data_IF_242330448062
#
_entry.id   IF_242330448062
#
_cell.length_a   1.000
_cell.length_b   1.000
_cell.length_c   1.000
_cell.angle_alpha   90.00
_cell.angle_beta   90.00
_cell.angle_gamma   90.00
#
_symmetry.space_group_name_H-M   'P 1'
#
loop_
_entity.id
_entity.type
_entity.pdbx_description
1 polymer ?
#
# COMPACT_ATOMS: atom_id res chain seq x y z
N UNK A 1 -19.29 70.09 28.58
CA UNK A 1 -18.19 68.82 28.39
C UNK A 1 -18.80 68.29 26.71
N UNK A 2 -17.67 68.78 25.80
CA UNK A 2 -17.64 67.72 24.86
C UNK A 2 -17.50 65.91 24.83
N UNK A 3 -18.92 65.65 24.49
CA UNK A 3 -19.00 64.38 23.89
C UNK A 3 -18.42 63.56 22.27
N UNK A 4 -17.69 63.05 22.79
CA UNK A 4 -16.90 62.63 21.73
C UNK A 4 -17.33 61.60 21.13
N UNK A 5 -18.31 61.07 20.27
CA UNK A 5 -18.80 59.29 20.00
C UNK A 5 -18.07 59.50 18.65
N UNK A 6 -17.46 58.45 18.80
CA UNK A 6 -16.36 58.17 17.78
C UNK A 6 -17.52 56.77 17.02
N UNK A 7 -18.05 56.51 15.51
CA UNK A 7 -18.61 55.12 15.13
C UNK A 7 -17.53 54.52 14.79
N UNK A 8 -16.71 52.57 14.93
CA UNK A 8 -15.72 52.34 14.54
C UNK A 8 -17.31 51.38 13.56
N UNK A 9 -16.45 51.69 12.46
CA UNK A 9 -17.64 51.34 11.07
C UNK A 9 -16.05 50.44 10.97
N UNK A 10 -16.49 48.81 11.45
CA UNK A 10 -15.75 47.29 10.70
C UNK A 10 -15.68 47.49 9.33
N UNK A 11 -14.53 47.34 8.95
CA UNK A 11 -14.82 47.41 7.06
C UNK A 11 -15.10 45.63 7.20
N UNK A 12 -16.19 45.09 6.89
CA UNK A 12 -16.42 43.80 6.27
C UNK A 12 -15.72 43.23 5.78
N UNK A 13 -15.39 43.92 4.61
CA UNK A 13 -14.23 43.48 4.04
C UNK A 13 -12.70 42.83 4.38
N UNK A 14 -12.71 44.01 5.20
CA UNK A 14 -11.11 43.52 5.35
C UNK A 14 -10.99 42.76 6.51
N UNK A 15 -12.43 42.66 7.46
CA UNK A 15 -12.14 41.78 8.74
C UNK A 15 -12.37 40.00 8.28
N UNK A 16 -13.26 39.60 6.68
CA UNK A 16 -13.54 38.61 6.15
C UNK A 16 -11.97 38.54 5.28
N UNK A 17 -11.18 39.24 5.09
CA UNK A 17 -9.85 38.97 4.84
C UNK A 17 -9.45 38.45 5.62
N UNK A 18 -8.47 39.36 6.78
CA UNK A 18 -8.42 39.11 7.97
C UNK A 18 -8.67 37.64 8.35
N UNK A 19 -9.58 37.27 8.85
CA UNK A 19 -10.11 36.43 9.19
C UNK A 19 -10.18 34.97 8.90
N UNK A 20 -10.20 35.09 7.25
CA UNK A 20 -9.44 33.68 6.12
C UNK A 20 -8.13 33.93 6.59
N UNK A 21 -7.72 34.92 5.97
CA UNK A 21 -6.05 34.52 6.51
C UNK A 21 -5.74 33.49 7.69
N UNK A 22 -6.09 34.35 8.82
CA UNK A 22 -5.61 33.46 10.12
C UNK A 22 -6.50 32.04 10.06
N UNK A 23 -7.54 31.82 9.87
CA UNK A 23 -8.04 30.32 9.45
C UNK A 23 -7.14 29.68 8.37
N UNK A 24 -6.89 30.27 7.44
CA UNK A 24 -5.52 28.87 6.39
C UNK A 24 -4.01 29.38 7.22
N UNK A 25 -3.80 30.29 8.03
CA UNK A 25 -2.71 30.08 8.68
C UNK A 25 -2.77 28.74 9.63
N UNK A 26 -3.64 29.14 11.07
CA UNK A 26 -3.94 27.55 11.47
C UNK A 26 -4.19 26.54 11.17
N UNK A 27 -5.08 26.20 10.02
CA UNK A 27 -5.04 25.00 8.98
C UNK A 27 -3.73 24.55 8.73
N UNK A 28 -3.29 25.37 8.19
CA UNK A 28 -1.54 25.32 7.19
C UNK A 28 -0.85 25.03 8.27
N UNK A 29 -0.94 24.90 9.65
CA UNK A 29 0.13 24.81 10.83
C UNK A 29 -0.67 23.07 11.43
N UNK A 30 -1.94 23.18 11.35
CA UNK A 30 -2.62 22.06 11.76
C UNK A 30 -2.27 20.43 11.33
N UNK A 31 -2.53 21.01 9.95
CA UNK A 31 -2.62 19.96 8.50
C UNK A 31 -1.00 19.29 9.03
N UNK A 32 -0.03 20.44 8.78
CA UNK A 32 1.32 19.84 9.34
C UNK A 32 1.47 19.34 10.44
N UNK A 33 0.94 19.53 11.29
CA UNK A 33 1.07 18.37 12.84
C UNK A 33 0.82 17.42 12.22
N UNK A 34 -0.53 17.49 11.55
CA UNK A 34 -1.30 16.01 11.54
C UNK A 34 -0.88 14.75 11.00
N UNK A 35 0.20 15.98 9.39
CA UNK A 35 0.94 15.04 8.70
C UNK A 35 1.67 14.01 9.45
N UNK A 36 2.94 14.61 10.15
CA UNK A 36 3.79 14.00 11.40
C UNK A 36 3.55 12.76 11.96
N UNK A 37 1.99 13.88 12.95
CA UNK A 37 1.97 12.62 13.93
C UNK A 37 0.89 11.31 13.46
N UNK A 38 0.46 11.47 12.40
CA UNK A 38 -0.32 10.59 11.96
C UNK A 38 0.68 9.53 10.99
N UNK A 39 1.51 9.69 9.95
CA UNK A 39 1.93 8.96 9.17
C UNK A 39 2.53 7.81 9.80
N UNK A 40 3.05 7.60 10.84
CA UNK A 40 3.63 6.85 11.39
C UNK A 40 2.56 5.31 11.75
N UNK A 41 1.15 6.14 12.28
CA UNK A 41 0.23 5.27 12.80
C UNK A 41 -0.26 4.26 11.52
N UNK A 42 -0.30 5.24 10.56
CA UNK A 42 -0.79 5.17 8.80
C UNK A 42 -0.20 3.80 8.47
N UNK A 43 1.60 4.18 8.55
CA UNK A 43 2.14 3.24 7.80
C UNK A 43 1.90 1.62 8.81
N UNK A 44 1.99 1.77 10.19
CA UNK A 44 1.80 0.58 11.02
C UNK A 44 0.58 -0.26 10.54
N UNK A 45 -0.56 0.33 10.08
CA UNK A 45 -1.84 -0.06 9.70
C UNK A 45 -1.90 -0.65 8.27
N UNK A 46 -0.79 -0.10 7.09
CA UNK A 46 -1.13 -0.43 6.52
C UNK A 46 -0.44 -1.99 6.17
N UNK A 47 0.63 -1.47 6.50
CA UNK A 47 1.95 -2.96 6.42
C UNK A 47 0.68 -3.84 7.20
N UNK A 48 -0.35 -4.17 8.69
CA UNK A 48 -0.73 -4.63 9.11
C UNK A 48 -2.32 -5.27 8.53
N UNK A 49 -2.82 -4.26 7.56
CA UNK A 49 -3.64 -4.73 6.41
C UNK A 49 -2.98 -5.92 5.15
N UNK A 50 -1.77 -5.47 5.20
CA UNK A 50 -1.12 -6.75 4.03
C UNK A 50 -0.92 -7.88 4.66
N UNK A 51 -0.34 -7.85 5.41
CA UNK A 51 -0.13 -9.18 6.52
C UNK A 51 -1.29 -9.47 6.89
N UNK A 52 -2.55 -9.55 6.73
CA UNK A 52 -3.73 -9.90 7.52
C UNK A 52 -5.16 -9.72 5.65
N UNK A 53 -3.84 -10.09 4.87
CA UNK A 53 -5.22 -9.81 3.58
C UNK A 53 -6.14 -11.01 3.82
N UNK A 54 -7.59 -10.84 3.26
CA UNK A 54 -8.43 -11.31 3.28
C UNK A 54 -8.29 -12.94 2.42
N UNK A 55 -7.06 -13.16 2.34
CA UNK A 55 -7.12 -14.22 1.31
C UNK A 55 -5.53 -15.53 1.91
N UNK A 56 -5.07 -14.42 2.46
CA UNK A 56 -4.10 -15.15 3.67
C UNK A 56 -2.47 -15.26 2.48
N UNK A 57 -2.48 -14.14 1.47
CA UNK A 57 -1.38 -14.51 0.19
C UNK A 57 -0.24 -14.08 1.37
N UNK A 58 -0.05 -13.04 1.89
CA UNK A 58 1.44 -12.80 3.02
C UNK A 58 1.81 -14.22 3.90
N UNK A 59 1.50 -14.85 4.17
CA UNK A 59 1.34 -15.87 5.07
C UNK A 59 1.99 -16.88 4.19
N UNK A 60 0.90 -17.60 3.14
CA UNK A 60 1.26 -18.30 2.15
C UNK A 60 2.51 -17.88 1.37
N UNK A 61 3.57 -16.62 1.36
CA UNK A 61 4.47 -16.72 1.04
C UNK A 61 5.76 -16.75 2.21
N UNK A 62 5.40 -16.85 3.53
CA UNK A 62 6.34 -16.67 4.24
C UNK A 62 6.49 -18.26 4.91
N UNK A 63 5.80 -18.59 5.15
CA UNK A 63 5.33 -20.10 5.29
C UNK A 63 4.86 -21.68 4.52
N UNK A 64 3.71 -20.65 3.90
CA UNK A 64 3.02 -21.93 3.51
C UNK A 64 3.23 -22.04 1.63
N UNK A 65 1.81 -22.53 1.00
CA UNK A 65 2.16 -23.14 -0.17
C UNK A 65 3.38 -21.95 -1.11
N UNK A 66 2.29 -20.93 -1.32
CA UNK A 66 3.00 -20.03 -2.04
C UNK A 66 4.59 -20.09 -1.88
N UNK A 67 4.89 -19.83 -0.70
CA UNK A 67 6.96 -20.15 -0.41
C UNK A 67 7.53 -21.15 -1.45
N UNK A 68 6.62 -22.41 -1.21
CA UNK A 68 7.17 -23.65 -1.59
C UNK A 68 6.90 -23.65 -3.41
N UNK A 69 5.70 -23.28 -3.83
CA UNK A 69 5.66 -22.90 -5.31
C UNK A 69 6.41 -22.17 -5.66
N UNK A 70 6.65 -21.10 -5.51
CA UNK A 70 8.12 -19.87 -5.91
C UNK A 70 9.12 -20.27 -5.16
N UNK A 71 9.76 -21.47 -4.27
CA UNK A 71 11.15 -22.14 -4.21
C UNK A 71 11.51 -20.79 -3.30
N UNK A 72 10.88 -20.33 -2.56
CA UNK A 72 11.73 -19.35 -1.85
C UNK A 72 12.17 -20.32 -0.21
N UNK A 73 13.37 -19.63 -0.01
CA UNK A 73 13.86 -20.28 1.02
C UNK A 73 13.59 -19.83 2.61
N UNK A 74 13.68 -20.68 3.63
CA UNK A 74 13.27 -20.56 5.18
C UNK A 74 14.26 -19.24 5.07
N UNK A 75 13.36 -18.16 5.66
CA UNK A 75 13.90 -16.27 6.44
C UNK A 75 13.91 -15.76 4.78
N UNK A 76 13.50 -16.47 3.80
CA UNK A 76 13.35 -15.20 2.27
C UNK A 76 12.41 -14.71 2.63
N UNK A 77 11.62 -13.91 3.42
CA UNK A 77 10.10 -13.43 3.21
C UNK A 77 10.19 -12.26 2.09
N UNK A 78 9.76 -12.77 1.10
CA UNK A 78 9.53 -12.27 -0.33
C UNK A 78 8.26 -11.10 0.58
N UNK A 79 7.39 -11.89 0.78
CA UNK A 79 5.95 -11.02 1.07
C UNK A 79 6.17 -9.76 1.85
N UNK A 80 7.22 -9.80 2.66
CA UNK A 80 7.71 -8.37 3.46
C UNK A 80 8.45 -6.97 2.68
N UNK A 81 9.09 -7.73 1.62
CA UNK A 81 9.77 -6.77 1.03
C UNK A 81 8.97 -6.06 0.04
N UNK A 82 7.29 -6.91 -0.36
CA UNK A 82 6.35 -5.77 -0.72
C UNK A 82 5.92 -5.00 0.35
N UNK A 83 5.20 -5.79 1.19
CA UNK A 83 5.08 -5.34 2.74
C UNK A 83 5.65 -3.63 3.22
N UNK A 84 6.94 -3.57 2.92
CA UNK A 84 7.79 -2.55 3.18
C UNK A 84 7.68 -1.20 2.10
N UNK A 85 7.67 -1.84 0.98
CA UNK A 85 7.76 -1.42 -0.37
C UNK A 85 6.68 -0.64 -0.69
N UNK A 86 5.60 -1.36 -0.54
CA UNK A 86 4.23 -0.52 -0.46
C UNK A 86 3.77 0.54 0.44
N UNK A 87 4.57 0.26 1.43
CA UNK A 87 4.08 0.87 2.61
C UNK A 87 5.02 2.37 1.98
N UNK A 88 6.64 1.88 2.44
CA UNK A 88 6.77 3.08 1.73
C UNK A 88 6.30 4.37 0.69
N UNK A 89 5.40 3.68 -0.55
CA UNK A 89 4.66 4.34 -1.40
C UNK A 89 3.80 5.04 -0.55
N UNK A 90 3.53 5.27 0.46
CA UNK A 90 2.09 6.14 1.36
C UNK A 90 3.17 7.70 1.42
N UNK A 91 2.43 8.66 0.80
CA UNK A 91 2.84 10.08 0.81
C UNK A 91 1.70 10.32 1.52
N UNK A 92 1.89 11.24 2.39
CA UNK A 92 1.18 12.04 2.91
C UNK A 92 1.00 13.80 2.80
N UNK A 93 0.38 14.28 1.82
CA UNK A 93 0.85 15.47 1.31
C UNK A 93 0.15 16.56 1.70
N UNK A 94 0.38 17.54 2.11
CA UNK A 94 -0.65 18.60 2.49
C UNK A 94 -0.98 19.80 0.62
N UNK A 95 -2.20 19.94 1.14
CA UNK A 95 -2.81 20.56 -0.07
C UNK A 95 -2.62 22.12 0.20
N UNK A 96 -2.63 23.09 -0.61
CA UNK A 96 -2.25 24.42 0.21
C UNK A 96 -3.49 25.08 -0.17
N UNK A 97 -3.87 26.28 0.51
CA UNK A 97 -4.78 26.92 0.28
C UNK A 97 -4.62 27.64 -0.68
N UNK A 98 -5.92 28.24 -1.03
CA UNK A 98 -5.95 29.10 -2.45
C UNK A 98 -6.96 30.04 -2.00
N UNK A 99 -7.45 30.79 -2.98
CA UNK A 99 -8.31 31.67 -3.03
C UNK A 99 -9.48 31.08 -2.60
N UNK A 100 -10.41 30.28 -3.21
CA UNK A 100 -11.49 29.53 -3.30
C UNK A 100 -11.33 28.23 -2.23
N UNK A 101 -10.30 27.59 -1.98
CA UNK A 101 -9.77 26.73 -0.79
C UNK A 101 -9.20 27.02 0.39
N UNK A 102 -9.66 25.97 1.88
CA UNK A 102 -8.70 26.19 2.68
C UNK A 102 -7.36 24.80 3.19
N UNK A 103 -7.38 24.48 1.93
CA UNK A 103 -6.13 23.70 1.46
C UNK A 103 -6.88 22.02 2.05
N UNK A 104 -6.02 21.30 2.76
CA UNK A 104 -6.20 19.67 3.10
C UNK A 104 -4.97 18.69 3.13
N UNK A 105 -5.66 18.18 3.42
CA UNK A 105 -4.47 16.41 3.34
C UNK A 105 -5.08 15.68 2.02
N UNK A 106 -3.85 15.54 1.31
CA UNK A 106 -4.44 14.38 0.20
C UNK A 106 -3.17 12.97 1.04
N UNK A 107 -4.02 11.75 0.78
CA UNK A 107 -3.01 10.69 0.84
C UNK A 107 -3.01 9.77 -0.62
N UNK A 108 -1.75 9.87 -1.17
CA UNK A 108 -1.16 9.10 -2.12
C UNK A 108 -0.09 7.67 -1.48
N UNK A 109 -0.86 6.51 -2.39
CA UNK A 109 -0.22 5.13 -2.27
C UNK A 109 -0.31 4.60 -3.81
N UNK A 110 0.95 4.55 -3.89
CA UNK A 110 1.20 3.27 -4.81
C UNK A 110 0.68 4.25 -6.11
N UNK A 111 1.60 5.63 -6.24
CA UNK A 111 1.27 6.99 -7.45
C UNK A 111 1.15 6.48 -8.78
N UNK A 112 2.03 5.49 -9.38
CA UNK A 112 2.11 5.11 -10.34
C UNK A 112 1.52 3.63 -10.77
N UNK A 113 0.77 3.29 -10.26
CA UNK A 113 0.27 1.94 -10.03
C UNK A 113 0.57 0.85 -9.00
N UNK A 114 0.45 -0.46 -9.46
CA UNK A 114 1.24 -1.72 -8.70
C UNK A 114 2.62 -1.96 -9.91
N UNK A 115 3.23 -1.37 -11.06
CA UNK A 115 3.73 -1.76 -11.52
C UNK A 115 4.89 -1.65 -11.22
N UNK A 116 5.38 -0.77 -10.53
CA UNK A 116 6.65 -0.19 -10.19
C UNK A 116 6.98 -1.13 -8.91
N UNK A 117 6.44 -2.15 -8.66
CA UNK A 117 6.82 -2.89 -7.54
C UNK A 117 7.60 -4.13 -8.40
N UNK A 118 6.78 -4.56 -10.40
CA UNK A 118 7.48 -5.44 -10.69
C UNK A 118 8.76 -4.63 -11.13
N UNK A 119 9.17 -4.12 -11.06
CA UNK A 119 10.67 -3.75 -11.42
C UNK A 119 11.49 -3.78 -9.98
N UNK A 120 11.33 -4.09 -8.98
CA UNK A 120 11.94 -4.22 -8.06
C UNK A 120 12.66 -5.79 -8.15
N UNK A 121 14.05 -5.21 -7.84
CA UNK A 121 15.30 -6.54 -7.66
C UNK A 121 14.52 -7.78 -7.11
N UNK A 122 13.54 -7.73 -5.87
CA UNK A 122 13.02 -9.22 -5.48
C UNK A 122 11.56 -9.33 -6.02
N UNK A 123 11.17 -8.91 -7.49
CA UNK A 123 10.14 -9.35 -7.74
C UNK A 123 10.12 -10.24 -8.94
N UNK A 124 11.78 -10.85 -8.98
CA UNK A 124 12.02 -12.07 -10.00
C UNK A 124 13.60 -12.09 -9.45
N UNK A 125 13.35 -13.50 -9.62
CA UNK A 125 14.84 -14.26 -9.34
C UNK A 125 15.36 -15.29 -10.46
N UNK A 126 16.60 -15.71 -10.74
CA UNK A 126 16.64 -16.89 -11.43
C UNK A 126 17.13 -18.05 -10.58
N UNK A 127 16.73 -18.50 -11.37
CA UNK A 127 16.73 -20.13 -11.21
C UNK A 127 17.53 -21.32 -12.00
N UNK A 128 18.24 -21.90 -11.65
CA UNK A 128 18.99 -23.38 -12.94
C UNK A 128 18.72 -22.04 -14.53
N UNK A 129 18.91 -21.48 -14.67
CA UNK A 129 19.27 -20.69 -15.82
C UNK A 129 18.07 -19.88 -16.45
N UNK A 130 17.09 -20.09 -15.61
CA UNK A 130 15.54 -19.74 -15.60
C UNK A 130 15.32 -18.23 -14.87
N UNK A 131 14.60 -17.79 -15.78
CA UNK A 131 13.79 -16.29 -14.47
C UNK A 131 12.53 -17.10 -13.96
N UNK A 132 11.98 -16.82 -12.83
CA UNK A 132 11.12 -16.54 -11.73
C UNK A 132 10.12 -15.30 -11.56
N UNK A 133 9.33 -15.34 -12.58
CA UNK A 133 9.07 -13.59 -12.26
C UNK A 133 7.88 -13.74 -11.20
N UNK A 134 8.05 -14.39 -10.06
CA UNK A 134 6.90 -14.62 -8.78
C UNK A 134 5.91 -13.73 -9.02
N UNK A 135 5.85 -11.73 -8.67
CA UNK A 135 5.56 -11.16 -8.65
C UNK A 135 4.82 -10.77 -9.08
N UNK A 136 5.08 -10.83 -10.48
CA UNK A 136 4.62 -10.44 -11.94
C UNK A 136 2.93 -11.84 -12.01
N UNK A 137 3.71 -12.93 -11.86
CA UNK A 137 2.40 -13.74 -11.73
C UNK A 137 1.71 -13.77 -10.91
N UNK A 138 1.72 -13.56 -9.36
CA UNK A 138 1.21 -13.45 -8.15
C UNK A 138 0.15 -11.74 -9.12
N UNK A 139 0.42 -11.08 -9.05
CA UNK A 139 0.16 -9.79 -9.15
C UNK A 139 -1.24 -8.75 -10.37
N UNK A 140 -0.58 -10.03 -11.54
CA UNK A 140 -1.16 -9.87 -13.02
C UNK A 140 -1.39 -11.05 -13.64
N UNK A 141 -1.29 -11.89 -13.76
CA UNK A 141 -1.33 -13.16 -14.39
C UNK A 141 -3.40 -13.76 -14.28
N UNK A 142 -3.72 -13.71 -13.31
CA UNK A 142 -4.79 -14.15 -12.81
C UNK A 142 -4.76 -15.80 -12.76
N UNK A 143 -6.00 -16.29 -12.67
CA UNK A 143 -5.48 -18.08 -12.88
C UNK A 143 -5.30 -18.61 -14.28
N UNK A 144 -4.16 -17.86 -14.65
CA UNK A 144 -3.87 -18.22 -16.30
C UNK A 144 -2.58 -19.24 -16.03
N UNK A 145 -2.41 -20.15 -16.88
CA UNK A 145 -1.27 -20.84 -16.63
C UNK A 145 0.38 -20.05 -17.25
N UNK A 146 0.78 -19.78 -15.73
CA UNK A 146 1.95 -18.96 -16.23
C UNK A 146 3.83 -19.66 -16.65
N UNK A 147 3.62 -21.20 -16.53
CA UNK A 147 4.85 -21.69 -16.79
C UNK A 147 4.19 -23.06 -17.85
N UNK A 148 4.60 -23.11 -18.87
CA UNK A 148 3.37 -24.56 -19.97
C UNK A 148 4.70 -25.59 -19.42
N UNK A 149 3.98 -26.67 -19.80
CA UNK A 149 4.76 -28.20 -19.29
C UNK A 149 5.23 -28.47 -18.13
N UNK A 150 5.38 -27.59 -16.87
CA UNK A 150 5.62 -27.34 -15.70
C UNK A 150 4.63 -27.43 -14.33
N UNK A 151 4.72 -28.57 -14.02
CA UNK A 151 4.00 -28.36 -12.54
C UNK A 151 4.88 -28.84 -11.38
N UNK A 152 4.07 -28.26 -9.86
CA UNK A 152 5.06 -28.51 -9.00
C UNK A 152 4.90 -29.92 -8.20
N UNK A 153 5.55 -30.39 -8.09
CA UNK A 153 5.26 -31.42 -7.12
C UNK A 153 5.73 -31.45 -5.31
N UNK A 154 5.19 -31.58 -4.75
CA UNK A 154 5.50 -31.45 -2.98
C UNK A 154 6.13 -32.33 -2.59
N UNK A 155 7.46 -32.52 -2.02
CA UNK A 155 8.66 -33.46 -1.29
C UNK A 155 9.29 -33.04 -1.03
N UNK A 156 9.62 -33.22 0.37
CA UNK A 156 10.92 -32.93 0.81
C UNK A 156 12.52 -33.56 -0.13
N UNK A 157 13.32 -32.24 -0.47
CA UNK A 157 14.15 -32.68 -1.03
C UNK A 157 15.39 -31.47 -1.03
N UNK A 158 16.95 -31.77 -0.90
CA UNK A 158 17.68 -30.72 -1.40
C UNK A 158 17.99 -30.56 -2.42
N UNK A 159 17.58 -30.70 -3.17
CA UNK A 159 17.46 -30.39 -4.43
C UNK A 159 16.79 -28.91 -5.02
N UNK A 160 15.58 -28.72 -3.94
CA UNK A 160 14.55 -27.94 -3.74
C UNK A 160 14.92 -26.63 -3.19
N UNK A 161 14.73 -25.50 -3.66
CA UNK A 161 15.48 -24.05 -3.15
C UNK A 161 14.30 -23.23 -1.93
N UNK A 162 13.76 -24.54 -2.31
CA UNK A 162 12.64 -24.18 -0.76
C UNK A 162 13.09 -25.42 -0.08
N UNK A 163 13.11 -26.51 -0.13
CA UNK A 163 13.67 -27.55 0.56
C UNK A 163 12.12 -28.43 0.61
N UNK A 164 10.99 -28.70 0.06
CA UNK A 164 10.00 -28.86 -0.02
C UNK A 164 8.64 -28.85 -1.18
N UNK A 165 9.34 -28.46 -2.45
CA UNK A 165 8.60 -28.67 -3.29
C UNK A 165 10.30 -28.39 -4.81
N UNK A 166 9.53 -29.40 -5.64
CA UNK A 166 9.76 -28.90 -6.85
C UNK A 166 8.94 -29.02 -7.99
N UNK A 167 9.73 -27.87 -9.00
CA UNK A 167 9.13 -27.56 -10.38
C UNK A 167 9.48 -28.54 -11.69
N UNK A 168 8.72 -29.32 -11.77
CA UNK A 168 9.04 -30.77 -12.96
C UNK A 168 8.18 -30.35 -14.55
N UNK A 169 8.93 -30.69 -15.06
CA UNK A 169 8.32 -31.41 -16.89
C UNK A 169 7.73 -32.48 -17.03
N UNK A 170 7.03 -33.26 -16.38
CA UNK A 170 6.22 -33.97 -16.98
C UNK A 170 5.93 -34.34 -18.36
N UNK A 171 5.62 -35.25 -19.16
CA UNK A 171 4.75 -35.68 -20.29
C UNK A 171 3.49 -34.98 -20.65
N UNK A 172 2.95 -35.05 -19.58
CA UNK A 172 1.82 -35.02 -19.21
C UNK A 172 1.12 -33.67 -18.25
N UNK A 173 2.32 -32.77 -18.45
CA UNK A 173 1.93 -31.83 -17.24
C UNK A 173 0.45 -30.77 -17.73
N UNK A 174 -0.11 -30.45 -16.83
CA UNK A 174 -1.07 -29.42 -16.69
C UNK A 174 -0.34 -28.05 -16.64
N UNK A 175 0.42 -27.80 -16.95
CA UNK A 175 1.06 -26.17 -16.80
C UNK A 175 0.87 -26.05 -14.94
N UNK A 176 2.00 -24.80 -14.68
CA UNK A 176 2.11 -24.08 -13.69
C UNK A 176 1.41 -23.03 -13.38
N UNK A 177 0.41 -23.02 -12.64
CA UNK A 177 -0.48 -21.99 -12.41
C UNK A 177 -0.39 -21.53 -10.30
N UNK A 178 -0.49 -19.94 -10.31
CA UNK A 178 -1.10 -19.57 -9.10
C UNK A 178 -2.06 -20.01 -7.90
N UNK A 179 -2.22 -20.42 -7.28
CA UNK A 179 -3.23 -20.96 -6.87
C UNK A 179 -4.27 -19.89 -6.92
N UNK A 180 -5.83 -20.27 -7.26
CA UNK A 180 -6.60 -19.40 -7.74
C UNK A 180 -7.53 -18.27 -6.34
N UNK A 181 -6.86 -18.78 -5.35
CA UNK A 181 -7.22 -18.15 -3.88
C UNK A 181 -6.17 -16.84 -3.72
N UNK A 182 -4.99 -16.69 -4.46
CA UNK A 182 -3.73 -15.89 -4.16
C UNK A 182 -3.66 -15.13 -5.27
N UNK A 183 -3.81 -16.24 -6.51
CA UNK A 183 -3.80 -15.08 -8.19
C UNK A 183 -4.43 -13.70 -8.14
N UNK A 184 -3.74 -13.00 -8.70
CA UNK A 184 -4.18 -11.99 -9.11
C UNK A 184 -4.08 -10.99 -10.33
N UNK A 185 -4.99 -10.04 -10.30
CA UNK A 185 -4.97 -8.98 -11.98
C UNK A 185 -4.13 -7.77 -10.97
N UNK A 186 -4.20 -6.51 -12.34
CA UNK A 186 -3.76 -5.22 -11.95
C UNK A 186 -4.92 -4.80 -11.25
N UNK A 187 -6.80 -4.80 -11.21
CA UNK A 187 -7.64 -4.35 -10.52
C UNK A 187 -7.98 -5.16 -8.78
N UNK A 188 -7.68 -6.31 -8.95
CA UNK A 188 -8.03 -7.16 -7.96
C UNK A 188 -6.51 -8.00 -7.66
N UNK A 189 -5.99 -7.67 -6.64
CA UNK A 189 -4.66 -8.94 -6.46
C UNK A 189 -4.25 -8.64 -4.52
N UNK A 190 -3.88 -9.21 -4.05
CA UNK A 190 -3.45 -8.74 -2.79
C UNK A 190 -3.58 -7.74 -2.11
N UNK A 191 -2.28 -7.20 -3.06
CA UNK A 191 -2.47 -5.56 -2.73
C UNK A 191 -3.69 -4.87 -2.43
N UNK A 192 -4.23 -4.49 -3.99
CA UNK A 192 -5.38 -4.31 -3.76
C UNK A 192 -6.60 -4.46 -3.05
N UNK A 193 -6.95 -5.98 -2.56
CA UNK A 193 -7.72 -6.29 -1.49
C UNK A 193 -7.53 -5.48 -0.36
N UNK A 194 -6.35 -5.87 0.14
CA UNK A 194 -5.86 -4.95 1.45
C UNK A 194 -5.64 -4.16 1.45
N UNK A 195 -5.58 -2.96 0.69
CA UNK A 195 -5.50 -1.61 0.82
C UNK A 195 -7.44 -1.54 0.64
N UNK A 196 -8.27 -1.53 -0.22
CA UNK A 196 -9.73 -1.50 0.10
C UNK A 196 -9.91 -1.79 0.83
N UNK A 197 -9.79 -2.74 1.79
CA UNK A 197 -10.07 -3.34 3.18
C UNK A 197 -9.65 -2.54 4.43
N UNK A 198 -8.61 -1.28 4.51
CA UNK A 198 -7.96 -0.74 4.87
C UNK A 198 -8.44 0.65 5.24
N UNK A 199 -9.19 0.89 3.73
CA UNK A 199 -9.67 2.67 3.35
C UNK A 199 -10.41 3.58 4.24
N UNK A 200 -12.18 2.55 4.87
CA UNK A 200 -12.52 3.03 5.66
C UNK A 200 -11.46 3.78 7.08
N UNK A 201 -10.91 2.82 7.68
CA UNK A 201 -10.28 3.17 8.52
C UNK A 201 -8.61 4.17 8.61
N UNK A 202 -8.55 4.07 7.53
CA UNK A 202 -7.02 5.02 7.11
C UNK A 202 -8.02 6.35 7.40
N UNK A 203 -9.02 6.94 6.79
CA UNK A 203 -10.35 7.57 6.39
C UNK A 203 -10.64 8.82 7.97
N UNK A 204 -10.72 7.48 9.03
CA UNK A 204 -11.28 7.73 10.19
C UNK A 204 -10.02 8.07 11.12
N UNK A 205 -9.13 7.27 10.70
CA UNK A 205 -7.39 8.12 11.54
C UNK A 205 -7.33 9.01 11.39
N UNK A 206 -7.49 9.77 10.33
CA UNK A 206 -7.17 10.98 9.38
C UNK A 206 -8.06 12.06 9.98
N UNK A 207 -9.48 11.75 10.12
CA UNK A 207 -10.62 12.66 10.60
C UNK A 207 -10.39 12.46 11.95
N UNK A 208 -10.24 11.28 13.03
CA UNK A 208 -9.65 11.51 14.37
C UNK A 208 -8.77 12.68 14.68
N UNK A 209 -7.45 12.45 14.02
CA UNK A 209 -6.49 13.40 14.36
C UNK A 209 -6.36 14.81 13.74
N UNK A 210 -7.16 15.10 12.73
CA UNK A 210 -7.71 16.51 12.78
C UNK A 210 -8.31 16.88 13.85
N UNK A 211 -9.42 16.29 14.10
CA UNK A 211 -10.41 16.66 15.33
C UNK A 211 -9.41 17.06 16.91
N UNK A 212 -8.69 15.82 16.98
CA UNK A 212 -7.96 16.30 18.26
C UNK A 212 -6.92 17.26 17.88
N UNK A 213 -6.41 17.79 16.99
CA UNK A 213 -5.37 18.87 16.74
C UNK A 213 -6.44 20.08 16.83
N UNK A 214 -7.61 20.47 16.71
CA UNK A 214 -8.60 21.70 16.54
C UNK A 214 -9.23 22.13 17.68
N UNK A 215 -9.24 20.76 19.24
CA UNK A 215 -9.50 21.18 20.09
C UNK A 215 -8.68 21.83 21.23
#
# INVERSE_FOLDING_TARGET
MASFKYKINLDEKNFLLSATLEIKAILDRTITQLIQLIRPSLVDYIENALRKDPNGTYYSLDIGKLRDDFGFRSGENAGERVVKEVSRSIHLNKIKSTSTTLGGVRLELLKNGIEFLLDKDFGAYDSNGNTVDWLKWLLTAGDTIVIADYEVIYKDTPRSRSGHALMISPKMSKGFRVDPNHSGTLEDNWITRALFSAETQMLQKLQKGLEDLLR
#
